data_IF_013662658477
#
_entry.id   IF_013662658477
#
_cell.length_a   1.000
_cell.length_b   1.000
_cell.length_c   1.000
_cell.angle_alpha   90.00
_cell.angle_beta   90.00
_cell.angle_gamma   90.00
#
_symmetry.space_group_name_H-M   'P 1'
#
loop_
_entity.id
_entity.type
_entity.pdbx_description
1 polymer ?
#
# COMPACT_ATOMS: atom_id res chain seq x y z
N UNK A 1 -49.12 36.73 -44.62
CA UNK A 1 -49.74 36.78 -43.03
C UNK A 1 -50.36 35.30 -43.46
N UNK A 2 -50.54 34.21 -42.45
CA UNK A 2 -49.12 33.84 -41.98
C UNK A 2 -48.67 32.69 -42.28
N UNK A 3 -47.71 31.72 -41.75
CA UNK A 3 -46.83 31.59 -40.57
C UNK A 3 -45.86 31.00 -40.65
N UNK A 4 -44.34 31.82 -40.35
CA UNK A 4 -43.67 31.75 -39.42
C UNK A 4 -42.44 30.76 -39.25
N UNK A 5 -41.25 30.82 -39.69
CA UNK A 5 -40.03 30.69 -38.99
C UNK A 5 -39.96 29.20 -38.97
N UNK A 6 -39.12 28.41 -39.61
CA UNK A 6 -37.98 27.61 -38.59
C UNK A 6 -36.70 28.30 -38.81
N UNK A 7 -36.51 28.88 -37.83
CA UNK A 7 -35.20 29.42 -37.25
C UNK A 7 -34.30 28.06 -36.46
N UNK A 8 -33.63 27.43 -37.27
CA UNK A 8 -33.02 26.64 -36.68
C UNK A 8 -31.80 27.11 -36.03
N UNK A 9 -31.73 27.79 -34.94
CA UNK A 9 -30.40 27.95 -34.39
C UNK A 9 -29.57 26.78 -33.89
N UNK A 10 -28.17 27.16 -34.31
CA UNK A 10 -27.12 27.14 -33.87
C UNK A 10 -27.42 27.16 -32.12
N UNK A 11 -27.35 25.96 -31.18
CA UNK A 11 -27.39 26.12 -30.16
C UNK A 11 -26.36 25.31 -29.62
N UNK A 12 -24.81 25.70 -29.15
CA UNK A 12 -23.70 25.25 -28.67
C UNK A 12 -24.12 24.63 -27.74
N UNK A 13 -23.74 23.85 -27.38
CA UNK A 13 -23.78 22.63 -26.00
C UNK A 13 -23.01 22.58 -25.23
N UNK A 14 -22.77 24.30 -24.59
CA UNK A 14 -21.32 24.37 -24.24
C UNK A 14 -21.75 24.00 -22.26
N UNK A 15 -20.81 23.23 -21.65
CA UNK A 15 -19.78 23.63 -20.80
C UNK A 15 -20.62 23.03 -19.42
N UNK A 16 -20.97 21.93 -18.79
CA UNK A 16 -21.50 21.38 -17.29
C UNK A 16 -20.44 20.34 -16.92
N UNK A 17 -19.61 20.85 -16.76
CA UNK A 17 -18.22 19.03 -17.02
C UNK A 17 -17.39 19.86 -16.02
N UNK A 18 -16.88 20.72 -15.21
CA UNK A 18 -16.11 21.14 -14.56
C UNK A 18 -15.95 21.24 -12.72
N UNK A 19 -17.46 21.35 -12.24
CA UNK A 19 -17.36 21.42 -10.54
C UNK A 19 -17.41 20.19 -10.10
N UNK A 20 -18.08 19.37 -10.87
CA UNK A 20 -18.32 18.06 -10.08
C UNK A 20 -17.09 16.93 -9.98
N UNK A 21 -16.27 17.24 -10.57
CA UNK A 21 -14.80 16.64 -11.52
C UNK A 21 -13.53 17.16 -10.46
N UNK A 22 -13.92 18.24 -9.96
CA UNK A 22 -12.53 18.92 -9.29
C UNK A 22 -12.96 18.94 -7.36
N UNK A 23 -14.37 18.51 -7.30
CA UNK A 23 -14.85 18.07 -5.92
C UNK A 23 -14.17 16.66 -5.56
N UNK A 24 -14.92 15.90 -6.62
CA UNK A 24 -14.70 14.23 -6.44
C UNK A 24 -13.05 14.09 -6.33
N UNK A 25 -11.94 14.95 -7.20
CA UNK A 25 -10.50 15.20 -7.50
C UNK A 25 -10.32 15.16 -5.83
N UNK A 26 -10.75 16.61 -5.41
CA UNK A 26 -10.17 16.96 -3.98
C UNK A 26 -11.02 15.88 -3.39
N UNK A 27 -11.82 15.42 -2.98
CA UNK A 27 -11.98 13.97 -1.71
C UNK A 27 -11.22 13.14 -2.51
N UNK A 28 -10.64 12.40 -3.42
CA UNK A 28 -9.41 11.79 -3.51
C UNK A 28 -8.08 12.05 -2.50
N UNK A 29 -7.90 13.38 -3.09
CA UNK A 29 -6.45 13.92 -2.43
C UNK A 29 -6.31 13.37 -1.04
N UNK A 30 -6.85 13.79 -0.06
CA UNK A 30 -7.87 14.07 1.39
C UNK A 30 -7.57 12.18 1.48
N UNK A 31 -7.97 11.91 0.70
CA UNK A 31 -8.44 10.18 1.50
C UNK A 31 -6.75 9.42 1.19
N UNK A 32 -6.07 9.54 0.22
CA UNK A 32 -4.93 9.24 -0.17
C UNK A 32 -3.75 9.66 1.02
N UNK A 33 -3.98 11.41 1.01
CA UNK A 33 -2.77 11.75 2.47
C UNK A 33 -3.30 11.43 3.67
N UNK A 34 -4.60 11.07 3.96
CA UNK A 34 -4.94 9.69 5.54
C UNK A 34 -4.41 8.34 5.46
N UNK A 35 -4.84 7.89 4.19
CA UNK A 35 -4.25 6.48 4.34
C UNK A 35 -2.38 6.90 4.42
N UNK A 36 -2.08 7.38 3.30
CA UNK A 36 -0.49 7.89 3.62
C UNK A 36 -0.14 7.94 5.09
N UNK A 37 -0.64 8.75 5.34
CA UNK A 37 -0.10 9.46 7.35
C UNK A 37 -0.24 8.12 7.93
N UNK A 38 -1.97 7.48 7.84
CA UNK A 38 -1.54 5.91 8.65
C UNK A 38 -0.66 5.15 8.68
N UNK A 39 0.04 5.06 7.02
CA UNK A 39 1.24 4.22 6.94
C UNK A 39 2.50 4.60 7.56
N UNK A 40 2.71 5.92 7.54
CA UNK A 40 4.04 6.49 7.95
C UNK A 40 3.70 6.52 9.27
N UNK A 41 2.89 6.53 10.43
CA UNK A 41 2.71 6.38 12.05
C UNK A 41 3.14 4.93 12.06
N UNK A 42 3.17 3.81 10.77
CA UNK A 42 2.73 2.72 11.55
C UNK A 42 4.39 2.18 11.19
N UNK A 43 5.22 1.14 12.17
CA UNK A 43 6.57 0.41 12.65
C UNK A 43 6.21 -0.71 11.91
N UNK A 44 4.68 -1.42 11.49
CA UNK A 44 4.35 -2.49 10.86
C UNK A 44 3.44 -2.22 9.35
N UNK A 45 3.36 -3.19 8.84
CA UNK A 45 2.44 -3.43 7.41
C UNK A 45 1.33 -3.29 7.97
N UNK A 46 0.31 -2.56 7.11
CA UNK A 46 -0.78 -2.22 7.53
C UNK A 46 -2.03 -3.17 6.35
N UNK A 47 -3.00 -4.19 7.10
CA UNK A 47 -3.74 -4.55 6.16
C UNK A 47 -5.04 -3.52 6.12
N UNK A 48 -5.54 -3.60 4.85
CA UNK A 48 -6.63 -2.25 4.68
C UNK A 48 -7.85 -2.40 5.63
N UNK A 49 -8.16 -3.39 6.55
CA UNK A 49 -8.95 -3.21 7.52
C UNK A 49 -8.38 -2.90 8.75
N UNK A 50 -6.83 -2.65 9.49
CA UNK A 50 -5.90 -1.75 10.53
C UNK A 50 -6.19 -0.08 9.61
N UNK A 51 -6.12 -0.30 8.38
CA UNK A 51 -6.29 0.97 8.25
C UNK A 51 -7.61 1.83 8.23
N UNK A 52 -8.31 0.92 8.06
CA UNK A 52 -9.66 1.41 7.73
C UNK A 52 -10.58 1.73 9.57
N UNK A 53 -9.87 1.23 10.56
CA UNK A 53 -10.16 1.22 11.83
C UNK A 53 -9.32 2.75 12.20
N UNK A 54 -8.17 2.83 11.49
CA UNK A 54 -7.65 3.89 12.06
C UNK A 54 -7.75 5.63 11.41
N UNK A 55 -8.23 4.90 10.25
CA UNK A 55 -9.12 6.20 9.30
C UNK A 55 -10.37 6.50 10.06
N UNK A 56 -11.04 5.30 10.67
CA UNK A 56 -12.32 6.42 11.51
C UNK A 56 -11.87 6.96 12.85
N UNK A 57 -10.42 6.34 13.82
CA UNK A 57 -10.59 6.76 14.66
C UNK A 57 -9.94 8.23 14.26
N UNK A 58 -9.58 8.86 13.52
CA UNK A 58 -9.33 10.19 12.74
C UNK A 58 -10.20 10.81 12.27
N UNK A 59 -11.84 10.33 12.81
CA UNK A 59 -12.63 10.90 12.31
C UNK A 59 -13.47 10.90 10.54
N UNK A 60 -12.72 10.15 9.95
CA UNK A 60 -12.87 10.14 8.55
C UNK A 60 -13.11 8.27 8.14
N UNK A 61 -14.06 7.97 8.09
CA UNK A 61 -14.14 6.56 7.85
C UNK A 61 -14.44 6.41 6.35
N UNK A 62 -13.28 5.42 6.41
CA UNK A 62 -13.06 4.56 5.07
C UNK A 62 -13.98 3.53 4.68
N UNK A 63 -14.70 2.96 3.69
CA UNK A 63 -15.05 1.87 3.26
C UNK A 63 -13.74 1.15 2.47
N UNK A 64 -13.87 -0.38 2.88
CA UNK A 64 -12.60 -1.08 2.43
C UNK A 64 -12.01 -0.59 0.40
N UNK A 65 -13.23 -0.57 -0.54
CA UNK A 65 -13.22 -0.15 -1.53
C UNK A 65 -12.35 1.09 -1.68
N UNK A 66 -12.04 2.31 -0.71
CA UNK A 66 -11.92 3.61 -0.84
C UNK A 66 -10.46 3.38 -0.51
N UNK A 67 -10.45 2.60 0.47
CA UNK A 67 -8.97 2.23 0.34
C UNK A 67 -7.85 1.66 -0.36
N UNK A 68 -7.97 0.64 -1.05
CA UNK A 68 -7.62 -0.25 -1.98
C UNK A 68 -7.23 1.21 -3.23
N UNK A 69 -8.78 1.91 -3.33
CA UNK A 69 -8.79 2.82 -4.31
C UNK A 69 -7.12 3.60 -3.89
N UNK A 70 -7.14 4.37 -2.56
CA UNK A 70 -6.27 5.31 -1.99
C UNK A 70 -4.73 4.74 -2.27
N UNK A 71 -5.21 3.39 -2.36
CA UNK A 71 -3.57 2.65 -2.13
C UNK A 71 -3.27 2.45 -3.52
N UNK A 72 -4.11 2.33 -4.93
CA UNK A 72 -3.64 2.20 -6.00
C UNK A 72 -2.73 3.75 -6.13
N UNK A 73 -3.74 4.89 -6.14
CA UNK A 73 -3.32 5.79 -6.61
C UNK A 73 -1.84 6.62 -5.89
N UNK A 74 -1.54 6.39 -4.75
CA UNK A 74 -0.81 6.30 -3.79
C UNK A 74 0.77 5.75 -4.73
N UNK A 75 0.59 4.78 -5.20
CA UNK A 75 1.62 4.16 -6.39
C UNK A 75 2.86 3.94 -5.81
N UNK A 76 3.88 4.62 -6.55
CA UNK A 76 5.52 4.24 -5.62
C UNK A 76 5.57 4.08 -4.22
N UNK A 77 4.98 5.65 -3.89
CA UNK A 77 4.90 5.50 -2.20
C UNK A 77 4.53 4.49 -1.28
N UNK A 78 3.94 3.67 -1.64
CA UNK A 78 3.28 2.64 -0.68
C UNK A 78 3.64 1.04 -1.50
N UNK A 79 4.29 0.41 -0.62
CA UNK A 79 5.00 -1.13 -0.57
C UNK A 79 3.95 -1.79 -0.31
N UNK A 80 3.44 -2.86 -1.41
CA UNK A 80 2.30 -3.99 -0.87
C UNK A 80 3.65 -4.90 0.08
N UNK A 81 3.43 -5.56 1.01
CA UNK A 81 3.96 -6.90 1.35
C UNK A 81 3.29 -7.97 1.22
N UNK A 82 3.45 -8.79 0.16
CA UNK A 82 2.93 -9.72 -0.41
C UNK A 82 2.49 -10.67 0.53
N UNK A 83 3.59 -11.25 1.80
CA UNK A 83 3.63 -12.20 2.58
C UNK A 83 1.85 -12.02 3.51
N UNK A 84 1.98 -10.57 4.33
CA UNK A 84 1.09 -10.12 4.87
C UNK A 84 -0.14 -9.62 4.55
N UNK A 85 0.00 -9.47 2.81
CA UNK A 85 -1.45 -8.98 2.12
C UNK A 85 -1.61 -7.38 3.04
N UNK A 86 -0.79 -6.48 2.91
CA UNK A 86 -0.97 -5.42 3.93
C UNK A 86 0.51 -4.42 3.41
N UNK A 87 0.45 -2.95 3.23
CA UNK A 87 0.84 -2.18 3.41
C UNK A 87 1.80 -1.32 3.97
N UNK A 88 2.71 -0.61 3.92
CA UNK A 88 3.67 0.17 3.85
C UNK A 88 4.23 1.02 3.46
N UNK A 89 4.60 2.17 3.91
CA UNK A 89 5.10 3.39 3.13
C UNK A 89 6.69 3.01 2.53
N UNK A 90 6.52 3.35 1.38
CA UNK A 90 7.73 3.39 0.72
C UNK A 90 8.78 4.50 0.77
N UNK A 91 9.66 4.40 1.54
CA UNK A 91 10.91 5.89 1.77
C UNK A 91 11.78 5.46 0.24
N UNK A 92 11.78 4.94 -0.80
CA UNK A 92 12.04 5.02 -2.15
C UNK A 92 13.27 3.88 -1.91
N UNK A 93 13.19 2.82 -0.73
CA UNK A 93 14.18 2.26 -0.87
C UNK A 93 14.27 0.64 -1.15
N UNK A 94 14.71 0.81 -2.88
CA UNK A 94 15.08 -0.26 -3.76
C UNK A 94 15.53 -1.19 -2.86
N UNK A 95 14.68 -3.17 -2.80
CA UNK A 95 16.05 -3.69 -1.97
C UNK A 95 14.59 -4.67 -1.44
N UNK A 96 15.20 -6.21 -0.82
CA UNK A 96 14.74 -6.51 0.05
C UNK A 96 14.17 -6.27 1.16
N UNK A 97 12.90 -6.79 1.91
CA UNK A 97 12.45 -6.86 2.78
C UNK A 97 12.65 -7.90 3.67
N UNK A 98 12.91 -7.73 5.06
CA UNK A 98 12.70 -8.67 5.95
C UNK A 98 11.77 -8.63 6.83
N UNK A 99 11.14 -9.36 7.08
CA UNK A 99 9.89 -9.96 7.69
C UNK A 99 9.76 -10.96 8.65
N UNK A 100 10.00 -10.64 10.17
CA UNK A 100 9.97 -11.55 10.98
C UNK A 100 7.97 -11.84 10.99
N UNK A 101 8.00 -13.12 11.25
CA UNK A 101 6.81 -14.03 11.82
C UNK A 101 6.16 -14.23 12.90
N UNK A 102 6.54 -13.36 13.85
CA UNK A 102 6.40 -13.68 15.15
C UNK A 102 5.33 -12.17 15.76
N UNK A 103 6.23 -10.88 15.09
CA UNK A 103 5.57 -9.50 15.46
C UNK A 103 5.37 -8.96 14.28
N UNK A 104 5.95 -9.36 12.87
CA UNK A 104 5.45 -8.68 11.91
C UNK A 104 6.77 -7.57 11.94
N UNK A 105 7.22 -6.86 12.87
CA UNK A 105 8.63 -6.12 11.80
C UNK A 105 8.95 -6.20 10.94
N UNK A 106 9.06 -5.21 10.11
CA UNK A 106 9.86 -4.98 8.73
C UNK A 106 11.16 -4.61 8.83
N UNK A 107 12.16 -5.03 8.50
CA UNK A 107 13.70 -4.10 8.18
C UNK A 107 13.79 -3.93 6.56
N UNK A 108 14.32 -3.12 6.00
CA UNK A 108 14.57 -2.65 4.44
C UNK A 108 15.73 -3.04 4.62
N UNK A 109 16.38 -3.57 3.59
CA UNK A 109 17.86 -4.05 3.12
C UNK A 109 18.17 -3.43 1.88
N UNK A 110 19.49 -3.09 1.85
CA UNK A 110 20.09 -1.80 0.83
C UNK A 110 20.92 -2.84 0.35
N UNK A 111 20.18 -3.97 -0.77
CA UNK A 111 20.92 -4.75 -1.65
C UNK A 111 20.46 -4.88 -2.69
N UNK A 112 21.34 -4.61 -3.65
CA UNK A 112 21.23 -4.57 -5.46
C UNK A 112 20.67 -5.90 -5.73
N UNK A 113 19.53 -6.44 -5.65
CA UNK A 113 19.17 -7.79 -6.13
C UNK A 113 18.95 -8.19 -7.52
N UNK A 114 18.49 -6.95 -8.20
CA UNK A 114 17.87 -6.58 -9.75
C UNK A 114 18.65 -7.22 -10.40
N UNK A 115 19.94 -6.72 -10.53
CA UNK A 115 20.89 -7.67 -11.27
C UNK A 115 21.46 -9.07 -11.32
N UNK A 116 21.56 -9.64 -10.00
CA UNK A 116 21.37 -10.88 -10.49
C UNK A 116 20.28 -11.85 -10.70
N UNK A 117 19.01 -11.13 -10.40
CA UNK A 117 17.64 -11.68 -10.89
C UNK A 117 17.62 -11.50 -12.10
N UNK A 118 17.82 -10.40 -12.69
CA UNK A 118 17.66 -10.22 -14.46
C UNK A 118 18.95 -11.28 -15.06
N UNK A 119 20.10 -11.01 -14.52
CA UNK A 119 21.20 -12.12 -15.35
C UNK A 119 20.34 -13.54 -15.01
N UNK A 120 20.03 -14.43 -14.49
CA UNK A 120 19.25 -15.53 -13.86
C UNK A 120 18.07 -15.84 -15.15
N UNK A 121 17.32 -14.82 -15.28
CA UNK A 121 16.09 -14.44 -15.68
C UNK A 121 16.58 -14.80 -17.17
N UNK A 122 17.45 -13.62 -17.63
CA UNK A 122 18.15 -13.85 -19.33
C UNK A 122 18.45 -14.95 -19.39
N UNK A 123 19.60 -15.80 -18.49
CA UNK A 123 20.19 -16.87 -18.77
C UNK A 123 18.69 -18.39 -19.07
N UNK A 124 17.98 -18.17 -18.70
CA UNK A 124 16.65 -19.23 -19.08
C UNK A 124 15.67 -18.78 -20.08
N UNK A 125 15.83 -17.64 -20.35
CA UNK A 125 15.14 -17.09 -21.72
C UNK A 125 13.88 -16.53 -20.66
N UNK A 126 13.86 -16.08 -19.48
CA UNK A 126 12.43 -15.50 -19.32
C UNK A 126 12.91 -13.95 -19.13
N UNK A 127 11.14 -13.24 -19.24
CA UNK A 127 11.37 -11.93 -19.36
C UNK A 127 10.76 -11.44 -17.55
N UNK A 128 11.54 -11.08 -16.62
CA UNK A 128 10.67 -10.31 -15.22
C UNK A 128 9.87 -8.92 -15.45
N UNK A 129 8.74 -9.43 -15.17
CA UNK A 129 8.22 -7.82 -15.29
C UNK A 129 7.57 -7.36 -13.87
N UNK A 130 8.44 -7.95 -13.00
CA UNK A 130 8.11 -7.10 -11.43
C UNK A 130 9.14 -8.09 -10.50
N UNK A 131 10.06 -7.63 -9.62
CA UNK A 131 10.70 -8.34 -8.81
C UNK A 131 10.46 -8.28 -7.13
N UNK A 132 9.98 -8.86 -6.75
CA UNK A 132 9.43 -8.93 -5.26
C UNK A 132 10.89 -9.71 -4.40
N UNK A 133 10.93 -9.24 -3.32
CA UNK A 133 12.19 -9.65 -2.36
C UNK A 133 11.41 -9.86 -0.94
N UNK A 134 11.20 -10.99 -0.42
CA UNK A 134 10.43 -10.90 1.07
C UNK A 134 11.32 -11.73 1.76
N UNK A 135 12.40 -11.66 2.75
CA UNK A 135 12.79 -12.84 3.20
C UNK A 135 12.03 -12.52 4.90
N UNK A 136 11.10 -14.39 4.94
CA UNK A 136 10.64 -14.46 6.28
C UNK A 136 11.08 -15.09 6.76
N UNK A 137 11.36 -14.61 8.30
CA UNK A 137 12.17 -15.15 9.44
C UNK A 137 11.75 -14.99 11.06
N UNK A 138 12.36 -14.86 11.81
CA UNK A 138 12.20 -14.23 13.28
C UNK A 138 13.60 -13.26 13.75
N UNK A 139 12.83 -11.58 14.14
CA UNK A 139 13.88 -11.15 14.11
C UNK A 139 15.04 -11.63 15.60
N UNK A 140 15.91 -10.25 16.45
CA UNK A 140 17.26 -10.94 17.26
C UNK A 140 16.12 -10.86 18.47
N UNK A 141 15.33 -9.83 18.73
CA UNK A 141 14.01 -9.72 19.78
C UNK A 141 13.39 -10.85 20.06
N UNK A 142 12.78 -11.33 18.78
CA UNK A 142 11.78 -12.58 19.06
C UNK A 142 12.57 -13.77 19.52
N UNK A 143 13.76 -13.85 18.60
CA UNK A 143 14.52 -15.07 18.95
C UNK A 143 14.78 -15.16 20.57
N UNK A 144 15.28 -14.00 21.09
CA UNK A 144 15.77 -13.70 22.43
C UNK A 144 14.48 -14.01 23.27
N UNK A 145 13.21 -13.98 22.97
CA UNK A 145 11.80 -14.03 23.59
C UNK A 145 11.86 -15.64 24.09
N UNK A 146 11.83 -16.47 22.36
CA UNK A 146 11.30 -17.65 22.38
C UNK A 146 12.73 -18.56 23.38
N UNK A 147 14.25 -18.24 22.63
CA UNK A 147 14.92 -18.49 24.15
C UNK A 147 14.70 -18.00 25.54
N UNK A 148 14.09 -17.57 25.53
CA UNK A 148 13.28 -16.93 27.37
C UNK A 148 12.98 -17.94 27.56
N UNK A 149 11.73 -18.23 26.82
CA UNK A 149 10.18 -19.16 27.26
C UNK A 149 10.94 -20.43 27.09
N UNK A 150 11.76 -21.52 26.11
CA UNK A 150 12.44 -22.27 25.87
C UNK A 150 13.26 -22.94 27.42
N UNK A 151 13.46 -21.86 28.11
CA UNK A 151 14.91 -22.03 28.94
C UNK A 151 14.14 -22.06 30.38
N UNK A 152 13.09 -21.57 30.47
CA UNK A 152 11.88 -21.18 31.98
C UNK A 152 11.53 -22.91 31.69
N UNK A 153 11.04 -23.01 30.28
CA UNK A 153 9.96 -24.26 30.63
C UNK A 153 11.44 -25.59 30.72
N UNK A 154 12.29 -25.80 30.61
CA UNK A 154 13.43 -26.40 30.86
C UNK A 154 13.71 -26.52 32.23
N UNK A 155 13.80 -24.96 32.92
CA UNK A 155 14.33 -25.19 34.61
C UNK A 155 13.17 -25.34 35.62
N UNK A 156 11.78 -25.22 35.01
CA UNK A 156 11.17 -26.11 35.93
C UNK A 156 10.92 -26.85 36.43
N UNK A 157 11.12 -27.51 37.68
CA UNK A 157 11.44 -28.93 38.31
C UNK A 157 9.75 -29.41 38.29
N UNK A 158 9.32 -30.37 38.39
CA UNK A 158 8.46 -30.86 38.64
C UNK A 158 8.27 -31.06 40.20
#
# INVERSE_FOLDING_TARGET
MPDDRERRSSKDEAGGADADGIERKRTSAILEAIVLSILCASHVPLGAYAIARQARALGTPMAPNQIYRALDRLGPRVRRVETLNAYMEDAGTPGAIMLCRICGRIDALDVQIDTAIDRLCGAAGFQSARVIAEIVGICARCRSTEASIDREAREQPQ
#
